data_IF_301741967283
#
_entry.id   IF_301741967283
#
_cell.length_a   1.000
_cell.length_b   1.000
_cell.length_c   1.000
_cell.angle_alpha   90.00
_cell.angle_beta   90.00
_cell.angle_gamma   90.00
#
_symmetry.space_group_name_H-M   'P 1'
#
loop_
_entity.id
_entity.type
_entity.pdbx_description
1 polymer ?
#
# COMPACT_ATOMS: atom_id res chain seq x y z
N UNK A 1 -16.29 8.05 12.10
CA UNK A 1 -14.70 8.96 11.91
C UNK A 1 -14.73 9.67 10.53
N UNK A 2 -15.39 9.68 9.48
CA UNK A 2 -15.19 10.69 7.95
C UNK A 2 -13.60 11.11 8.11
N UNK A 3 -12.93 10.05 8.00
CA UNK A 3 -11.49 10.38 7.83
C UNK A 3 -11.37 9.70 6.31
N UNK A 4 -11.05 10.25 5.16
CA UNK A 4 -10.33 9.92 3.96
C UNK A 4 -8.82 8.88 4.33
N UNK A 5 -8.99 7.74 4.05
CA UNK A 5 -8.22 6.93 4.10
C UNK A 5 -7.50 6.26 2.77
N UNK A 6 -6.10 6.55 3.15
CA UNK A 6 -4.94 5.39 1.99
C UNK A 6 -4.19 4.38 2.48
N UNK A 7 -4.44 2.76 1.53
CA UNK A 7 -3.44 2.01 2.13
C UNK A 7 -2.64 2.30 1.04
N UNK A 8 -1.50 1.84 1.14
CA UNK A 8 -0.38 1.46 0.69
C UNK A 8 0.13 0.28 0.80
N UNK A 9 0.48 -0.14 -0.64
CA UNK A 9 1.25 -2.01 -0.66
C UNK A 9 2.20 -2.08 -1.61
N UNK A 10 2.20 -3.25 -2.23
CA UNK A 10 3.65 -4.18 -2.50
C UNK A 10 3.16 -4.50 -3.91
N UNK A 11 3.52 -4.80 -5.31
CA UNK A 11 2.97 -5.55 -6.07
C UNK A 11 2.56 -6.82 -5.77
N UNK A 12 3.17 -7.58 -4.72
CA UNK A 12 2.84 -8.78 -3.96
C UNK A 12 1.75 -9.11 -3.51
N UNK A 13 1.17 -7.63 -2.72
CA UNK A 13 -0.08 -7.45 -2.20
C UNK A 13 -0.94 -6.71 -2.84
N UNK A 14 -1.11 -7.17 -4.49
CA UNK A 14 -1.95 -6.51 -5.11
C UNK A 14 -3.35 -7.64 -5.43
N UNK A 15 -4.62 -6.99 -4.91
CA UNK A 15 -5.82 -7.60 -4.48
C UNK A 15 -5.61 -8.47 -2.85
N UNK A 16 -4.48 -8.15 -2.43
CA UNK A 16 -5.09 -8.45 -0.63
C UNK A 16 -6.29 -7.42 -0.44
N UNK A 17 -7.00 -8.32 0.33
CA UNK A 17 -8.98 -8.27 0.71
C UNK A 17 -8.57 -6.63 1.74
N UNK A 18 -7.76 -6.74 2.78
CA UNK A 18 -7.30 -5.27 3.16
C UNK A 18 -7.56 -3.96 2.36
N UNK A 19 -7.03 -3.84 1.14
CA UNK A 19 -6.99 -2.86 0.39
C UNK A 19 -8.78 -2.26 -0.12
N UNK A 20 -9.39 -3.00 0.09
CA UNK A 20 -10.83 -3.12 0.23
C UNK A 20 -11.28 -2.26 1.06
N UNK A 21 -10.67 -1.87 2.43
CA UNK A 21 -10.58 -0.94 3.43
C UNK A 21 -10.76 0.45 3.23
N UNK A 22 -9.80 0.76 2.15
CA UNK A 22 -9.28 1.83 1.76
C UNK A 22 -9.78 2.65 0.67
N UNK A 23 -10.73 4.12 1.27
CA UNK A 23 -10.72 4.93 0.11
C UNK A 23 -10.09 5.04 -1.50
N UNK A 24 -8.68 4.87 -1.19
CA UNK A 24 -7.56 4.95 -2.25
C UNK A 24 -6.87 3.87 -1.42
N UNK A 25 -5.59 3.30 -2.82
CA UNK A 25 -4.75 2.49 -2.65
C UNK A 25 -3.96 3.15 -3.79
N UNK A 26 -2.28 2.35 -3.38
CA UNK A 26 -1.10 2.91 -3.89
C UNK A 26 -0.14 2.01 -4.02
N UNK A 27 0.16 1.80 -4.87
CA UNK A 27 1.44 0.44 -5.07
C UNK A 27 2.86 1.18 -5.02
N UNK A 28 3.32 0.63 -3.89
CA UNK A 28 4.84 1.49 -3.93
C UNK A 28 5.97 0.76 -4.27
N UNK A 29 5.79 -0.11 -4.48
CA UNK A 29 7.06 -1.38 -5.20
C UNK A 29 7.20 -2.53 -5.16
N UNK A 30 7.83 -3.66 -5.44
CA UNK A 30 8.05 -4.72 -5.41
C UNK A 30 7.94 -5.17 -4.57
N UNK A 31 7.31 -7.15 -4.37
CA UNK A 31 7.16 -7.66 -3.17
C UNK A 31 8.10 -7.49 -1.58
N UNK A 32 9.41 -7.39 -1.75
CA UNK A 32 10.54 -7.52 -1.15
C UNK A 32 10.52 -6.03 -0.29
N UNK A 33 10.18 -6.14 0.68
CA UNK A 33 9.66 -5.01 1.92
C UNK A 33 11.11 -3.71 1.68
N UNK A 34 12.04 -3.98 1.82
CA UNK A 34 13.47 -3.62 1.88
C UNK A 34 13.10 -2.25 0.26
N UNK A 35 12.19 -3.15 -0.49
CA UNK A 35 11.96 -1.78 -1.81
C UNK A 35 10.90 -1.35 -1.98
N UNK A 36 10.12 -1.19 -0.81
CA UNK A 36 8.48 -1.18 -0.83
C UNK A 36 8.41 -0.75 0.44
N UNK A 37 8.03 -1.03 1.69
CA UNK A 37 7.24 -0.87 2.76
C UNK A 37 8.38 0.03 4.24
N UNK A 38 9.56 -0.41 3.14
CA UNK A 38 10.91 0.31 4.48
C UNK A 38 11.66 1.31 3.23
N UNK A 39 11.55 1.79 2.23
CA UNK A 39 12.00 2.15 1.35
C UNK A 39 11.09 3.79 1.85
N UNK A 40 12.09 4.77 2.58
CA UNK A 40 11.31 5.72 2.52
C UNK A 40 10.96 6.58 1.44
N UNK A 41 11.89 6.39 0.32
CA UNK A 41 11.61 7.39 -0.99
C UNK A 41 10.41 7.05 -1.66
N UNK A 42 9.61 6.04 -1.24
CA UNK A 42 8.67 5.54 -1.88
C UNK A 42 7.27 5.85 -1.37
N UNK A 43 7.01 6.42 -0.17
CA UNK A 43 6.48 7.08 0.70
C UNK A 43 6.07 8.61 0.62
#
# INVERSE_FOLDING_TARGET
MGIESVIVHSVADSGAGYLDLADRTVCIGPGPSQQSYLDISRI
#
